data_IF_013094550736
#
_entry.id   IF_013094550736
#
_cell.length_a   1.000
_cell.length_b   1.000
_cell.length_c   1.000
_cell.angle_alpha   90.00
_cell.angle_beta   90.00
_cell.angle_gamma   90.00
#
_symmetry.space_group_name_H-M   'P 1'
#
loop_
_entity.id
_entity.type
_entity.pdbx_description
1 polymer ?
#
# COMPACT_ATOMS: atom_id res chain seq x y z
N UNK A 1 15.08 -8.97 -2.74
CA UNK A 1 13.41 -9.80 -3.12
C UNK A 1 12.45 -8.58 -2.18
N UNK A 2 11.59 -8.07 -2.94
CA UNK A 2 10.54 -7.42 -2.43
C UNK A 2 9.27 -7.50 -3.12
N UNK A 3 8.52 -6.93 -2.27
CA UNK A 3 7.13 -7.20 -2.27
C UNK A 3 6.36 -5.55 -2.70
N UNK A 4 5.12 -5.88 -4.02
CA UNK A 4 4.65 -4.35 -3.69
C UNK A 4 3.36 -4.25 -4.03
N UNK A 5 2.60 -3.45 -3.48
CA UNK A 5 1.13 -3.05 -3.80
C UNK A 5 0.83 -1.99 -4.90
N UNK A 6 0.37 -1.83 -5.59
CA UNK A 6 0.15 -1.16 -6.89
C UNK A 6 -1.75 -0.88 -6.09
N UNK A 7 -1.95 0.81 -6.15
CA UNK A 7 -2.93 1.41 -6.05
C UNK A 7 -3.46 2.16 -7.42
N UNK A 8 -4.62 1.82 -8.12
CA UNK A 8 -5.44 2.15 -9.21
C UNK A 8 -6.84 3.42 -8.67
N UNK A 9 -6.06 4.30 -9.33
CA UNK A 9 -7.17 5.53 -8.43
C UNK A 9 -8.79 5.46 -9.80
N UNK A 10 -9.96 5.31 -8.44
CA UNK A 10 -10.84 5.86 -9.72
C UNK A 10 -11.60 7.08 -10.02
N UNK A 11 -10.78 7.86 -9.04
CA UNK A 11 -10.97 8.97 -9.63
C UNK A 11 -9.94 10.17 -9.99
N UNK A 12 -9.98 11.09 -10.24
CA UNK A 12 -8.80 12.02 -10.95
C UNK A 12 -8.15 12.97 -10.50
N UNK A 13 -9.09 13.19 -9.03
CA UNK A 13 -8.51 14.10 -8.06
C UNK A 13 -7.50 13.10 -7.03
N UNK A 14 -5.95 13.59 -7.02
CA UNK A 14 -5.46 13.31 -6.19
C UNK A 14 -5.26 13.52 -4.56
N UNK A 15 -5.37 12.55 -3.88
CA UNK A 15 -5.37 12.89 -2.45
C UNK A 15 -4.37 13.78 -2.07
N UNK A 16 -3.79 14.35 -0.72
CA UNK A 16 -2.72 15.18 -0.43
C UNK A 16 -2.05 13.87 1.18
N UNK A 17 -0.55 14.26 1.04
CA UNK A 17 -0.22 13.67 2.04
C UNK A 17 -0.75 13.63 3.12
N UNK A 18 -1.20 14.45 3.94
CA UNK A 18 -1.64 14.42 5.17
C UNK A 18 -3.14 13.46 5.28
N UNK A 19 -3.88 14.07 4.09
CA UNK A 19 -5.19 13.09 3.93
C UNK A 19 -5.12 11.41 4.40
N UNK A 20 -3.99 10.44 3.48
CA UNK A 20 -3.39 9.75 3.66
C UNK A 20 -2.86 9.01 5.13
N UNK A 21 -1.80 10.07 5.47
CA UNK A 21 -1.66 10.08 6.65
C UNK A 21 -1.98 9.78 7.60
N UNK A 22 -3.27 10.70 7.57
CA UNK A 22 -4.74 10.79 8.80
C UNK A 22 -5.77 10.13 8.58
N UNK A 23 -5.92 9.33 7.51
CA UNK A 23 -6.54 8.07 6.93
C UNK A 23 -5.89 6.18 7.63
N UNK A 24 -4.57 6.36 7.39
CA UNK A 24 -3.59 5.47 8.00
C UNK A 24 -3.18 5.08 9.21
N UNK A 25 -2.85 6.55 9.91
CA UNK A 25 -2.64 6.75 11.11
C UNK A 25 -3.69 6.11 11.76
N UNK A 26 -5.09 6.54 11.58
CA UNK A 26 -6.23 5.97 12.43
C UNK A 26 -6.77 5.02 12.03
N UNK A 27 -6.11 4.05 11.16
CA UNK A 27 -6.77 2.54 10.18
C UNK A 27 -5.29 1.61 11.87
N UNK A 28 -3.90 2.31 11.69
CA UNK A 28 -3.03 1.73 11.70
C UNK A 28 -3.36 1.34 13.81
N UNK A 29 -3.75 2.63 14.15
CA UNK A 29 -4.09 3.02 16.06
C UNK A 29 -4.99 1.93 16.14
N UNK A 30 -6.16 2.10 15.23
CA UNK A 30 -6.85 0.69 15.61
C UNK A 30 -6.11 -0.70 15.63
N UNK A 31 -5.30 -0.60 14.71
CA UNK A 31 -5.23 -2.48 14.66
C UNK A 31 -4.17 -2.44 15.72
N UNK A 32 -3.35 -1.67 15.97
CA UNK A 32 -2.39 -1.59 17.46
C UNK A 32 -3.39 -1.81 18.31
N UNK A 33 -4.02 -0.73 18.92
CA UNK A 33 -5.05 -1.13 20.03
C UNK A 33 -5.25 -2.95 20.34
N UNK A 34 -5.87 -3.72 19.11
CA UNK A 34 -5.74 -5.11 20.10
C UNK A 34 -4.90 -5.95 20.11
N UNK A 35 -3.58 -5.57 19.90
CA UNK A 35 -2.44 -5.62 20.63
C UNK A 35 -1.88 -5.23 21.81
N UNK A 36 -2.58 -4.34 22.08
CA UNK A 36 -1.84 -3.29 23.34
C UNK A 36 -0.59 -2.25 22.79
N UNK A 37 -0.48 -2.11 21.55
CA UNK A 37 0.65 -1.33 21.20
C UNK A 37 0.14 -0.13 20.68
N UNK A 38 1.58 0.77 19.59
CA UNK A 38 0.78 2.16 19.79
C UNK A 38 1.77 2.37 18.30
N UNK A 39 2.19 3.18 17.36
CA UNK A 39 2.89 3.57 16.85
C UNK A 39 2.03 5.25 15.72
N UNK A 40 3.14 5.73 14.84
CA UNK A 40 2.61 6.71 14.52
C UNK A 40 3.25 6.42 13.02
N UNK A 41 2.60 6.25 11.76
CA UNK A 41 3.43 6.74 10.66
C UNK A 41 3.90 8.36 10.47
N UNK A 42 4.98 8.12 9.52
CA UNK A 42 5.19 9.89 8.88
C UNK A 42 5.98 9.22 7.23
N UNK A 43 5.79 10.64 7.03
CA UNK A 43 6.33 10.37 5.71
C UNK A 43 7.63 11.32 5.42
N UNK A 44 8.67 11.04 5.09
CA UNK A 44 9.86 11.70 4.10
C UNK A 44 9.40 11.80 1.89
N UNK A 45 10.01 12.91 1.87
CA UNK A 45 10.56 12.88 0.29
C UNK A 45 11.57 12.44 0.21
N UNK A 46 12.50 11.82 -0.90
CA UNK A 46 13.76 11.63 -1.32
C UNK A 46 13.80 11.53 -2.82
N UNK A 47 14.96 12.09 -3.05
CA UNK A 47 15.64 11.84 -4.18
C UNK A 47 15.65 10.44 -4.22
N UNK A 48 15.46 9.93 -5.72
CA UNK A 48 15.68 8.90 -6.38
C UNK A 48 17.18 8.43 -6.61
N UNK A 49 17.86 9.81 -7.16
CA UNK A 49 19.51 9.68 -6.65
C UNK A 49 20.37 9.91 -5.26
N UNK A 50 20.62 8.81 -4.81
CA UNK A 50 21.38 9.73 -3.07
C UNK A 50 20.75 9.28 -2.07
N UNK A 51 18.95 9.67 -2.18
CA UNK A 51 18.50 9.28 -1.25
C UNK A 51 18.11 10.51 -0.17
N UNK A 52 18.62 11.59 -0.53
CA UNK A 52 18.70 12.88 0.28
C UNK A 52 17.26 13.41 0.26
N UNK A 53 16.93 13.47 2.09
CA UNK A 53 15.59 14.21 2.18
C UNK A 53 15.60 15.72 1.27
N UNK A 54 14.41 15.72 0.40
CA UNK A 54 13.61 16.59 0.27
C UNK A 54 12.48 17.69 0.51
N UNK A 55 11.91 19.18 0.86
CA UNK A 55 11.26 19.32 1.56
C UNK A 55 10.15 18.58 0.76
N UNK A 56 8.88 18.21 2.10
CA UNK A 56 7.67 18.25 1.20
C UNK A 56 6.50 19.05 2.26
N UNK A 57 5.87 19.65 1.35
CA UNK A 57 3.95 19.71 1.83
C UNK A 57 3.29 18.79 2.08
N UNK A 58 2.80 18.48 3.33
CA UNK A 58 2.25 17.72 3.32
C UNK A 58 0.54 18.08 2.86
N UNK A 59 0.27 19.00 2.87
CA UNK A 59 -1.48 19.00 2.14
C UNK A 59 -0.98 20.00 0.56
N UNK A 60 0.48 18.79 0.19
CA UNK A 60 -0.04 18.59 -1.52
C UNK A 60 -0.41 17.67 -1.93
N UNK A 61 -0.36 17.35 -3.26
CA UNK A 61 -1.32 16.37 -3.96
C UNK A 61 -0.16 15.43 -3.58
N UNK A 62 -0.08 14.05 -3.71
CA UNK A 62 0.24 12.95 -3.49
C UNK A 62 0.48 12.43 -5.41
N UNK A 63 1.65 13.34 -5.55
CA UNK A 63 2.05 13.26 -7.10
C UNK A 63 3.42 13.79 -7.20
N UNK A 64 4.47 13.48 -7.71
CA UNK A 64 5.29 14.38 -7.94
C UNK A 64 6.52 13.10 -9.34
N UNK A 65 7.34 13.59 -9.78
CA UNK A 65 8.21 12.99 -10.44
C UNK A 65 9.03 11.89 -9.81
N UNK A 66 8.77 10.45 -10.32
CA UNK A 66 9.58 9.35 -10.06
C UNK A 66 11.00 8.89 -10.36
N UNK A 67 11.17 9.73 -11.78
CA UNK A 67 13.01 9.81 -11.90
C UNK A 67 13.80 11.01 -11.27
N UNK A 68 12.30 11.85 -10.35
CA UNK A 68 13.67 12.53 -9.60
C UNK A 68 13.48 12.34 -7.85
N UNK A 69 12.41 11.64 -7.54
CA UNK A 69 12.16 11.35 -6.23
C UNK A 69 10.90 10.25 -5.80
N UNK A 70 11.22 9.69 -4.71
CA UNK A 70 9.61 9.15 -3.82
C UNK A 70 9.78 9.54 -2.87
N UNK A 71 8.60 8.68 -2.33
CA UNK A 71 7.81 8.75 -0.64
C UNK A 71 8.45 7.87 -0.39
N UNK A 72 9.23 8.18 1.23
CA UNK A 72 9.24 6.96 2.35
C UNK A 72 8.67 7.60 3.57
N UNK A 73 7.46 6.10 3.95
CA UNK A 73 6.86 6.32 4.37
C UNK A 73 7.38 5.21 6.02
N UNK A 74 7.73 6.12 6.65
CA UNK A 74 8.21 5.78 8.19
C UNK A 74 8.05 5.65 9.71
N UNK A 75 7.97 4.66 10.14
CA UNK A 75 7.53 4.94 12.03
C UNK A 75 9.31 5.03 12.55
N UNK A 76 8.91 6.28 12.95
CA UNK A 76 10.64 6.55 13.33
C UNK A 76 11.38 6.13 14.29
N UNK A 77 10.75 5.11 15.48
CA UNK A 77 11.00 4.35 16.10
C UNK A 77 11.42 3.23 15.61
N UNK A 78 11.43 2.76 14.51
CA UNK A 78 11.86 1.00 13.92
C UNK A 78 12.38 1.56 12.56
N UNK A 79 13.51 0.61 12.98
CA UNK A 79 14.07 1.00 11.55
C UNK A 79 13.37 0.34 10.27
N UNK A 80 13.79 0.66 8.91
CA UNK A 80 13.00 0.07 7.95
C UNK A 80 11.63 1.10 7.47
N UNK A 81 10.93 0.83 6.51
CA UNK A 81 10.09 1.71 6.07
C UNK A 81 9.35 1.20 4.73
N UNK A 82 8.50 1.92 3.89
CA UNK A 82 7.82 1.50 2.77
C UNK A 82 8.63 2.76 1.83
N UNK A 83 8.86 2.36 0.34
CA UNK A 83 9.01 3.08 -0.31
C UNK A 83 7.84 3.07 -1.68
N UNK A 84 7.44 4.62 -1.57
CA UNK A 84 6.03 4.25 -2.96
C UNK A 84 6.78 5.53 -3.75
N UNK A 85 6.11 5.34 -4.86
CA UNK A 85 6.11 5.74 -6.64
C UNK A 85 5.28 6.11 -6.90
N UNK A 86 4.78 7.31 -7.63
CA UNK A 86 4.10 7.75 -8.41
C UNK A 86 3.95 7.28 -9.93
N UNK A 87 3.44 6.79 -10.51
CA UNK A 87 3.49 6.08 -11.79
C UNK A 87 2.42 6.67 -12.76
N UNK A 88 3.08 6.55 -14.15
CA UNK A 88 1.48 6.40 -15.30
C UNK A 88 1.65 5.76 -15.81
N UNK A 89 -0.33 5.51 -16.06
CA UNK A 89 -0.22 4.20 -17.51
C UNK A 89 -0.03 4.27 -18.43
N UNK A 90 1.46 3.67 -18.88
CA UNK A 90 1.60 3.01 -20.31
C UNK A 90 0.92 2.43 -21.19
N UNK A 91 1.72 2.30 -22.09
CA UNK A 91 0.94 1.41 -22.91
C UNK A 91 1.67 -0.53 -22.69
N UNK A 92 2.79 -0.63 -21.74
CA UNK A 92 2.79 -1.80 -21.21
C UNK A 92 1.93 -2.02 -20.26
N UNK A 93 1.26 -1.26 -19.20
CA UNK A 93 0.66 -1.32 -18.19
C UNK A 93 -0.49 -1.81 -18.64
N UNK A 94 -0.96 -1.31 -19.74
CA UNK A 94 -2.04 -1.38 -20.35
C UNK A 94 -2.56 -2.80 -21.07
N UNK A 95 -1.00 -3.48 -21.41
CA UNK A 95 -1.30 -4.76 -21.85
C UNK A 95 -1.34 -5.64 -21.50
N UNK A 96 -0.21 -5.45 -19.97
CA UNK A 96 -0.74 -6.74 -18.59
C UNK A 96 -1.86 -6.72 -18.45
N UNK A 97 -2.49 -5.14 -17.97
CA UNK A 97 -3.87 -5.21 -17.60
C UNK A 97 -5.14 -5.85 -18.61
N UNK A 98 -4.65 -5.88 -19.76
CA UNK A 98 -5.31 -7.02 -20.84
C UNK A 98 -5.73 -7.89 -20.97
N UNK A 99 -3.98 -8.47 -20.97
CA UNK A 99 -3.72 -9.89 -20.12
C UNK A 99 -5.01 -10.44 -19.15
N UNK A 100 -4.30 -9.79 -18.34
CA UNK A 100 -5.47 -10.01 -16.67
C UNK A 100 -6.99 -10.21 -16.86
N UNK A 101 -7.37 -9.11 -17.68
CA UNK A 101 -8.73 -9.09 -17.98
C UNK A 101 -9.37 -10.01 -18.45
N UNK A 102 -8.52 -10.86 -19.62
CA UNK A 102 -9.02 -11.94 -20.11
C UNK A 102 -9.15 -13.30 -19.10
N UNK A 103 -8.75 -12.96 -17.57
CA UNK A 103 -8.85 -13.81 -16.71
C UNK A 103 -10.68 -13.99 -16.15
N UNK A 104 -11.28 -14.95 -16.13
CA UNK A 104 -12.15 -15.56 -15.63
C UNK A 104 -12.59 -14.48 -14.50
N UNK A 105 -11.55 -15.02 -13.44
CA UNK A 105 -11.64 -14.52 -11.98
C UNK A 105 -12.10 -13.49 -11.88
N UNK A 106 -11.19 -12.61 -12.80
CA UNK A 106 -11.11 -10.91 -12.76
C UNK A 106 -12.46 -10.30 -13.53
N UNK A 107 -13.24 -11.04 -14.21
CA UNK A 107 -14.54 -10.48 -14.68
C UNK A 107 -15.57 -9.65 -13.80
N UNK A 108 -15.55 -9.90 -12.61
CA UNK A 108 -16.49 -8.83 -11.74
C UNK A 108 -16.17 -7.90 -11.50
N UNK A 109 -14.64 -7.50 -11.68
CA UNK A 109 -13.81 -6.06 -11.55
C UNK A 109 -13.36 -5.17 -12.89
N UNK A 110 -13.87 -5.94 -13.86
CA UNK A 110 -13.37 -5.60 -15.12
C UNK A 110 -13.36 -4.27 -15.82
N UNK A 111 -15.07 -3.86 -15.25
CA UNK A 111 -15.68 -2.09 -15.41
C UNK A 111 -14.68 -1.09 -14.50
N UNK A 112 -14.54 -1.85 -12.91
CA UNK A 112 -13.74 -1.01 -12.32
C UNK A 112 -12.42 -0.82 -12.75
N UNK A 113 -11.89 -1.92 -13.32
CA UNK A 113 -10.33 -2.16 -13.73
C UNK A 113 -10.06 -0.82 -15.08
N UNK A 114 -10.75 -0.85 -15.75
CA UNK A 114 -11.42 -0.25 -16.83
C UNK A 114 -11.51 1.40 -16.33
N UNK A 115 -11.71 1.92 -15.43
CA UNK A 115 -12.00 3.02 -15.20
C UNK A 115 -10.96 3.67 -13.93
N UNK A 116 -10.42 2.78 -13.71
CA UNK A 116 -9.22 3.20 -12.81
C UNK A 116 -7.80 3.72 -13.97
N UNK A 117 -7.93 2.48 -15.01
CA UNK A 117 -6.92 2.54 -15.83
C UNK A 117 -6.99 3.80 -16.65
N UNK A 118 -8.22 4.34 -16.93
CA UNK A 118 -8.60 5.72 -17.37
C UNK A 118 -8.04 7.28 -16.63
N UNK A 119 -8.18 6.92 -15.43
CA UNK A 119 -7.07 7.83 -14.96
C UNK A 119 -5.65 8.15 -15.10
N UNK A 120 -5.06 7.51 -15.78
CA UNK A 120 -4.01 7.52 -16.18
C UNK A 120 -2.74 7.30 -15.53
N UNK A 121 -2.89 7.03 -14.39
CA UNK A 121 -1.77 6.75 -13.36
C UNK A 121 -2.01 5.92 -11.97
N UNK A 122 -0.91 6.11 -11.08
CA UNK A 122 -1.22 4.64 -10.25
C UNK A 122 -0.07 5.02 -9.00
N UNK A 123 -0.17 4.56 -7.77
CA UNK A 123 0.97 4.26 -6.89
C UNK A 123 1.54 3.22 -6.81
N UNK A 124 2.63 3.01 -6.64
CA UNK A 124 3.14 1.60 -6.35
C UNK A 124 3.80 1.53 -4.18
N UNK A 125 3.69 0.78 -3.53
CA UNK A 125 4.25 1.12 -2.22
C UNK A 125 5.20 -0.54 -2.10
N UNK A 126 6.18 -0.26 -2.27
CA UNK A 126 6.76 -1.14 -1.72
C UNK A 126 7.23 -1.60 -0.32
N UNK A 127 7.91 -2.33 -0.22
CA UNK A 127 8.89 -3.08 0.93
C UNK A 127 9.50 -4.20 0.26
N UNK A 128 10.84 -4.38 1.53
CA UNK A 128 12.33 -4.82 1.36
C UNK A 128 11.77 -6.27 2.20
N UNK A 129 12.33 -7.43 1.38
CA UNK A 129 12.48 -8.71 2.41
C UNK A 129 12.66 -8.24 4.28
N UNK A 130 12.37 -8.97 4.53
CA UNK A 130 13.10 -9.38 5.98
C UNK A 130 12.46 -7.88 7.03
N UNK A 131 11.84 -6.71 6.29
CA UNK A 131 11.41 -5.67 7.09
C UNK A 131 10.39 -6.22 8.54
N UNK A 132 10.30 -5.47 9.48
CA UNK A 132 9.63 -5.39 10.74
C UNK A 132 8.14 -5.48 10.73
N UNK A 133 7.71 -6.54 11.20
CA UNK A 133 6.45 -6.70 11.46
C UNK A 133 5.03 -5.35 11.06
N UNK A 134 6.04 -4.74 11.63
CA UNK A 134 4.77 -2.93 12.00
C UNK A 134 4.92 -2.39 10.51
N UNK A 135 6.28 -2.40 10.09
CA UNK A 135 6.32 -2.09 8.55
C UNK A 135 5.90 -3.20 7.38
N UNK A 136 5.72 -4.49 7.71
CA UNK A 136 4.51 -5.51 6.63
C UNK A 136 3.08 -5.33 7.34
N UNK A 137 2.97 -4.71 8.13
CA UNK A 137 1.60 -4.32 8.79
C UNK A 137 1.27 -2.87 7.39
N UNK A 138 2.36 -1.73 7.60
CA UNK A 138 1.59 -0.65 7.50
C UNK A 138 2.02 0.30 6.00
N UNK A 139 2.53 -0.51 5.15
CA UNK A 139 2.79 -0.68 3.67
C UNK A 139 1.64 -1.03 3.39
N UNK A 140 0.76 -2.19 3.57
CA UNK A 140 -0.54 -2.45 3.29
C UNK A 140 -1.72 -1.30 3.28
N UNK A 141 -1.35 -0.68 4.71
CA UNK A 141 -2.80 0.00 5.31
C UNK A 141 -2.38 1.19 4.49
N UNK A 142 -1.27 1.75 4.18
CA UNK A 142 -1.12 2.71 3.06
C UNK A 142 -2.30 2.46 1.83
N UNK A 143 -1.60 1.39 1.37
CA UNK A 143 -2.38 1.01 0.07
C UNK A 143 -3.80 0.96 0.03
N UNK A 144 -4.41 -0.05 1.11
CA UNK A 144 -6.22 -0.04 1.27
C UNK A 144 -6.30 1.37 1.82
N UNK A 145 -6.10 2.16 2.39
CA UNK A 145 -6.22 3.58 2.86
C UNK A 145 -6.53 4.14 1.39
N UNK A 146 -5.24 4.05 0.56
CA UNK A 146 -5.27 5.41 -0.21
C UNK A 146 -6.25 4.76 -1.25
N UNK A 147 -6.21 3.13 -1.75
CA UNK A 147 -7.62 2.69 -2.52
C UNK A 147 -8.95 3.34 -1.99
N UNK A 148 -9.05 3.60 -0.85
CA UNK A 148 -10.16 3.54 -0.17
C UNK A 148 -10.32 5.10 -0.06
N UNK A 149 -9.37 6.22 -0.45
CA UNK A 149 -9.68 7.68 -0.62
C UNK A 149 -10.11 7.94 -1.84
N UNK A 150 -9.83 7.11 -3.17
CA UNK A 150 -9.79 7.75 -4.16
C UNK A 150 -10.97 6.59 -5.14
N UNK A 151 -11.52 5.79 -4.42
CA UNK A 151 -12.29 4.35 -4.55
C UNK A 151 -11.93 3.58 -5.92
N UNK A 152 -10.84 3.74 -5.41
CA UNK A 152 -10.23 2.54 -6.37
C UNK A 152 -9.69 1.27 -6.27
N UNK A 153 -8.88 0.24 -6.58
CA UNK A 153 -8.59 -0.84 -5.93
C UNK A 153 -7.27 -1.10 -5.87
N UNK A 154 -6.24 -2.56 -4.83
CA UNK A 154 -5.51 -2.52 -4.60
C UNK A 154 -4.63 -3.87 -5.90
N UNK A 155 -3.86 -3.65 -6.07
CA UNK A 155 -3.26 -5.02 -6.58
C UNK A 155 -2.17 -5.65 -6.09
N UNK A 156 -1.64 -6.68 -6.70
CA UNK A 156 -0.18 -7.24 -6.94
C UNK A 156 -0.04 -8.38 -6.94
N UNK A 157 1.22 -8.94 -8.33
CA UNK A 157 1.36 -9.89 -8.63
C UNK A 157 2.68 -10.62 -7.84
N UNK A 158 3.11 -9.74 -7.27
CA UNK A 158 4.24 -10.56 -6.32
C UNK A 158 4.61 -11.00 -5.57
N UNK A 159 3.37 -11.49 -5.24
CA UNK A 159 2.93 -12.65 -3.44
C UNK A 159 2.78 -11.36 -2.67
N UNK A 160 2.98 -10.17 -2.75
CA UNK A 160 2.54 -9.07 -1.81
C UNK A 160 1.60 -9.80 -0.49
N UNK A 161 0.66 -10.43 -1.24
CA UNK A 161 -0.23 -11.16 -0.39
C UNK A 161 -1.35 -12.10 -1.22
N UNK A 162 -2.58 -12.70 -1.01
CA UNK A 162 -3.10 -13.50 -1.50
C UNK A 162 -3.77 -13.12 -2.69
N UNK A 163 -2.72 -13.45 -3.81
CA UNK A 163 -3.19 -12.83 -5.24
C UNK A 163 -4.85 -13.24 -5.52
N UNK A 164 -5.23 -14.53 -5.26
CA UNK A 164 -6.50 -14.88 -5.86
C UNK A 164 -7.48 -13.81 -5.54
N UNK A 165 -7.20 -13.15 -3.93
CA UNK A 165 -8.05 -12.08 -3.67
C UNK A 165 -8.06 -10.96 -4.27
N UNK A 166 -7.19 -10.61 -5.14
CA UNK A 166 -6.62 -9.30 -5.85
C UNK A 166 -6.88 -9.33 -7.27
N UNK A 167 -7.28 -8.02 -7.66
CA UNK A 167 -7.88 -6.82 -7.45
C UNK A 167 -8.84 -6.82 -6.58
N UNK A 168 -8.47 -5.95 -5.53
CA UNK A 168 -9.74 -5.55 -4.51
C UNK A 168 -10.13 -4.19 -4.46
N UNK A 169 -11.48 -3.49 -3.91
CA UNK A 169 -11.67 -2.09 -3.16
C UNK A 169 -10.82 -2.01 -1.92
N UNK A 170 -10.63 -0.90 -1.78
CA UNK A 170 -10.03 -0.19 -0.72
C UNK A 170 -10.19 -0.93 0.63
N UNK A 171 -11.21 -0.99 0.89
CA UNK A 171 -12.50 -0.95 2.00
C UNK A 171 -12.19 -2.77 1.99
N UNK A 172 -12.21 -3.37 1.23
CA UNK A 172 -12.20 -4.98 1.25
C UNK A 172 -11.16 -5.67 1.52
N UNK A 173 -9.79 -4.55 1.10
CA UNK A 173 -8.25 -5.06 1.40
C UNK A 173 -8.38 -4.54 2.89
N UNK A 174 -8.77 -3.86 3.79
CA UNK A 174 -8.58 -3.57 4.66
C UNK A 174 -9.60 -4.82 5.73
N UNK A 175 -9.82 -4.74 5.50
CA UNK A 175 -10.86 -6.13 5.99
C UNK A 175 -10.14 -7.36 6.40
N UNK A 176 -9.31 -7.57 5.06
CA UNK A 176 -8.81 -8.86 5.20
C UNK A 176 -7.03 -8.56 5.66
N UNK A 177 -6.43 -8.01 4.94
CA UNK A 177 -5.21 -7.69 5.20
C UNK A 177 -4.53 -7.03 6.81
N UNK A 178 -3.69 -8.65 6.77
CA UNK A 178 -3.37 -8.37 8.47
C UNK A 178 -4.12 -8.89 9.58
N UNK A 179 -5.76 -9.16 9.17
CA UNK A 179 -6.47 -9.80 9.94
C UNK A 179 -6.56 -11.07 10.15
N UNK A 180 -6.07 -11.96 11.22
CA UNK A 180 -6.42 -13.56 11.36
C UNK A 180 -7.87 -13.87 11.32
N UNK A 181 -7.82 -14.83 10.73
CA UNK A 181 -9.17 -15.57 10.11
C UNK A 181 -9.94 -14.43 8.79
N UNK A 182 -8.87 -13.45 8.70
CA UNK A 182 -9.50 -12.54 7.41
C UNK A 182 -9.18 -13.38 5.59
N UNK A 183 -8.71 -14.36 5.98
CA UNK A 183 -8.21 -15.20 4.39
C UNK A 183 -8.10 -16.95 4.97
N UNK A 184 -8.15 -17.74 4.03
CA UNK A 184 -8.61 -18.77 3.85
C UNK A 184 -6.99 -19.69 3.88
N UNK A 185 -6.36 -18.63 3.36
CA UNK A 185 -4.60 -19.65 2.96
C UNK A 185 -3.91 -19.43 4.69
N UNK A 186 -3.66 -20.43 5.08
CA UNK A 186 -2.99 -21.21 6.48
C UNK A 186 -1.76 -20.55 6.46
N UNK A 187 -0.90 -19.78 5.19
CA UNK A 187 0.77 -19.98 5.53
C UNK A 187 0.48 -18.21 5.48
N UNK A 188 -0.63 -17.42 4.70
CA UNK A 188 -0.30 -15.91 5.06
C UNK A 188 -1.16 -15.92 6.69
N UNK A 189 -1.63 -16.44 6.86
CA UNK A 189 -2.51 -16.36 8.01
C UNK A 189 -1.44 -16.39 8.96
N UNK A 190 -0.69 -17.29 9.14
CA UNK A 190 0.43 -18.08 10.09
C UNK A 190 1.62 -16.44 10.16
N UNK A 191 1.68 -16.58 8.69
CA UNK A 191 2.62 -15.20 8.58
C UNK A 191 2.21 -13.66 9.16
N UNK A 192 0.76 -13.72 8.86
CA UNK A 192 0.46 -12.43 9.72
C UNK A 192 0.25 -12.11 10.76
N UNK A 193 0.06 -13.30 11.69
CA UNK A 193 -0.32 -13.10 13.22
C UNK A 193 1.27 -13.83 13.60
N UNK A 194 1.87 -13.81 12.87
CA UNK A 194 3.60 -14.03 13.73
C UNK A 194 4.15 -12.56 13.19
N UNK A 195 3.92 -11.91 12.35
CA UNK A 195 4.27 -10.26 12.46
C UNK A 195 4.01 -9.37 13.48
N UNK A 196 2.21 -9.53 13.54
CA UNK A 196 1.51 -9.24 14.33
C UNK A 196 2.02 -9.26 16.05
N UNK A 197 2.47 -10.34 16.36
CA UNK A 197 3.49 -10.97 17.53
C UNK A 197 4.49 -10.29 17.81
N UNK A 198 5.30 -9.78 16.51
CA UNK A 198 6.56 -9.55 17.21
C UNK A 198 6.15 -7.68 17.37
N UNK A 199 5.20 -7.07 16.80
CA UNK A 199 5.12 -5.64 16.64
C UNK A 199 5.25 -4.75 17.83
N UNK A 200 5.17 -5.62 19.18
CA UNK A 200 5.37 -4.92 20.48
C UNK A 200 7.25 -4.83 21.35
N UNK A 201 7.42 -5.96 20.58
CA UNK A 201 8.20 -6.11 20.87
C UNK A 201 9.79 -5.03 19.98
N UNK A 202 9.00 -4.77 18.88
CA UNK A 202 10.10 -3.93 17.62
C UNK A 202 9.30 -2.62 18.03
N UNK A 203 8.70 -2.23 19.00
CA UNK A 203 7.89 -0.98 19.49
C UNK A 203 8.67 -0.68 20.68
N UNK A 204 8.85 -1.47 20.78
CA UNK A 204 9.75 -1.72 22.17
C UNK A 204 11.16 -1.04 22.78
N UNK A 205 12.35 -1.06 21.28
CA UNK A 205 13.32 -0.92 21.21
C UNK A 205 14.14 -2.19 21.80
#
# INVERSE_FOLDING_TARGET
MSTTFEVYPRHTQIPTFNELLTAANRTLSSRLANIGARAQLSVEMRKSNGGDLIPLDLDSPMSWDIDESYAWFVIPTVAGGTDSYFDQIDDLTREVWSDYLKMKRLSPMSETVSQCLATGHYWTFRRSAGQPGIINLSYGLLAGCLATLTDGFVFSDDSAWFFDLLPMSGGEFLKRYFVPGGTENSETEDWASRCLGWIPEELSG
#
